data_IF_517880417454
#
_entry.id   IF_517880417454
#
_cell.length_a   1.000
_cell.length_b   1.000
_cell.length_c   1.000
_cell.angle_alpha   90.00
_cell.angle_beta   90.00
_cell.angle_gamma   90.00
#
_symmetry.space_group_name_H-M   'P 1'
#
loop_
_entity.id
_entity.type
_entity.pdbx_description
1 polymer ?
#
# COMPACT_ATOMS: atom_id res chain seq x y z
N UNK A 1 -26.66 28.90 0.28
CA UNK A 1 -26.07 28.95 1.06
C UNK A 1 -24.33 28.58 0.36
N UNK A 2 -23.66 29.77 -0.57
CA UNK A 2 -22.18 29.15 -0.81
C UNK A 2 -21.50 28.77 0.22
N UNK A 3 -20.96 27.22 -0.21
CA UNK A 3 -20.10 26.21 0.19
C UNK A 3 -18.67 27.16 1.08
N UNK A 4 -18.31 27.04 1.88
CA UNK A 4 -16.75 27.65 2.11
C UNK A 4 -15.74 27.43 1.01
N UNK A 5 -14.91 28.14 1.08
CA UNK A 5 -13.73 27.87 -0.15
C UNK A 5 -12.29 27.44 0.38
N UNK A 6 -12.98 27.15 1.50
CA UNK A 6 -11.56 26.58 2.60
C UNK A 6 -12.19 25.06 3.54
N UNK A 7 -11.16 23.98 3.52
CA UNK A 7 -11.82 22.84 4.65
C UNK A 7 -11.68 23.63 5.86
N UNK A 8 -12.97 23.85 6.53
CA UNK A 8 -13.25 24.49 7.88
C UNK A 8 -12.47 23.04 9.04
N UNK A 9 -11.62 22.82 10.04
CA UNK A 9 -11.48 22.41 10.71
C UNK A 9 -12.79 22.26 11.50
N UNK A 10 -13.34 20.80 11.05
CA UNK A 10 -14.49 20.24 11.81
C UNK A 10 -14.58 19.70 13.47
N UNK A 11 -15.01 20.54 14.15
CA UNK A 11 -14.54 19.58 15.72
C UNK A 11 -15.72 19.04 16.45
N UNK A 12 -15.62 18.47 17.64
CA UNK A 12 -16.25 17.71 17.81
C UNK A 12 -17.58 18.14 18.40
N UNK A 13 -19.14 18.17 17.91
CA UNK A 13 -20.11 18.65 18.37
C UNK A 13 -21.10 19.25 17.03
N UNK A 14 -20.11 19.30 15.87
CA UNK A 14 -20.51 20.37 14.93
C UNK A 14 -21.92 19.43 14.06
N UNK A 15 -22.77 20.32 13.57
CA UNK A 15 -23.73 19.57 12.72
C UNK A 15 -23.56 19.00 11.64
N UNK A 16 -22.25 19.05 11.09
CA UNK A 16 -21.39 18.66 9.68
C UNK A 16 -20.19 17.36 10.05
N UNK A 17 -20.26 16.55 11.19
CA UNK A 17 -19.20 16.32 12.01
C UNK A 17 -19.38 14.67 11.26
N UNK A 18 -20.46 14.36 11.06
CA UNK A 18 -20.97 13.22 10.16
C UNK A 18 -20.48 13.08 8.72
N UNK A 19 -20.98 14.38 7.84
CA UNK A 19 -19.99 14.57 6.80
C UNK A 19 -18.79 14.81 6.71
N UNK A 20 -18.26 15.09 7.63
CA UNK A 20 -16.48 15.01 7.36
C UNK A 20 -15.74 14.45 7.59
N UNK A 21 -16.35 13.02 8.62
CA UNK A 21 -16.22 12.04 8.86
C UNK A 21 -15.87 10.76 7.62
N UNK A 22 -17.09 10.96 7.44
CA UNK A 22 -17.38 10.47 5.96
C UNK A 22 -16.17 10.79 4.52
N UNK A 23 -16.20 11.91 4.83
CA UNK A 23 -15.06 12.17 3.38
C UNK A 23 -13.82 11.68 4.23
N UNK A 24 -13.20 11.94 5.35
CA UNK A 24 -12.19 11.59 5.77
C UNK A 24 -11.50 10.20 5.86
N UNK A 25 -12.91 9.34 5.70
CA UNK A 25 -12.75 7.78 5.14
C UNK A 25 -12.46 7.39 4.00
N UNK A 26 -12.64 8.16 3.10
CA UNK A 26 -12.31 8.02 1.73
C UNK A 26 -11.03 8.37 1.07
N UNK A 27 -10.69 9.78 1.53
CA UNK A 27 -9.17 9.88 1.73
C UNK A 27 -8.19 8.38 2.60
N UNK A 28 -8.64 8.35 3.70
CA UNK A 28 -7.80 7.32 4.52
C UNK A 28 -7.78 5.45 3.93
N UNK A 29 -8.85 5.52 3.29
CA UNK A 29 -9.44 3.74 2.49
C UNK A 29 -7.95 3.30 2.11
N UNK A 30 -7.08 4.37 0.88
CA UNK A 30 -6.32 4.22 0.36
C UNK A 30 -5.00 3.43 0.98
N UNK A 31 -4.81 4.28 1.51
CA UNK A 31 -3.20 4.05 2.40
C UNK A 31 -3.44 2.87 3.50
N UNK A 32 -5.18 2.89 4.35
CA UNK A 32 -4.89 1.51 4.98
C UNK A 32 -4.69 0.08 4.17
N UNK A 33 -5.56 0.40 2.82
CA UNK A 33 -5.47 -0.98 2.17
C UNK A 33 -4.01 -1.54 1.75
N UNK A 34 -3.24 -0.34 1.06
CA UNK A 34 -1.97 -0.35 0.91
C UNK A 34 -1.32 -0.97 1.62
N UNK A 35 -1.09 -0.24 2.91
CA UNK A 35 -0.49 -0.56 3.97
C UNK A 35 -0.48 -1.91 4.47
N UNK A 36 -1.79 -2.04 4.47
CA UNK A 36 -2.23 -3.77 5.49
C UNK A 36 -1.20 -4.48 4.14
N UNK A 37 -1.95 -4.41 2.47
CA UNK A 37 -1.25 -5.49 1.87
C UNK A 37 0.31 -5.39 2.06
N UNK A 38 0.97 -4.51 1.96
CA UNK A 38 2.28 -4.30 2.14
C UNK A 38 2.59 -5.25 3.22
N UNK A 39 1.84 -4.83 4.50
CA UNK A 39 2.91 -5.35 5.61
C UNK A 39 2.22 -6.93 5.56
N UNK A 40 1.47 -7.73 4.96
CA UNK A 40 1.46 -9.14 4.64
C UNK A 40 2.44 -9.61 3.58
N UNK A 41 2.59 -8.76 2.79
CA UNK A 41 3.75 -9.24 1.97
C UNK A 41 5.20 -8.81 2.55
N UNK A 42 5.42 -7.92 3.16
CA UNK A 42 6.75 -7.89 3.88
C UNK A 42 7.25 -8.76 5.24
N UNK A 43 6.09 -9.23 5.91
CA UNK A 43 5.94 -10.57 6.71
C UNK A 43 6.20 -11.78 6.43
N UNK A 44 5.77 -12.02 5.03
CA UNK A 44 5.85 -13.27 3.87
C UNK A 44 7.30 -13.25 3.52
N UNK A 45 8.26 -12.05 3.40
CA UNK A 45 9.63 -11.73 2.71
C UNK A 45 9.89 -11.96 3.67
N UNK A 46 9.93 -11.51 4.91
CA UNK A 46 10.94 -11.49 5.86
C UNK A 46 10.93 -13.18 6.48
N UNK A 47 9.80 -13.43 6.66
CA UNK A 47 9.67 -15.04 6.57
C UNK A 47 10.55 -16.23 6.06
N UNK A 48 10.43 -15.87 4.79
CA UNK A 48 11.16 -16.35 3.73
C UNK A 48 12.79 -16.39 3.36
N UNK A 49 13.02 -14.94 3.82
CA UNK A 49 14.52 -14.53 3.93
C UNK A 49 15.17 -15.47 5.28
N UNK A 50 14.48 -15.10 6.45
CA UNK A 50 14.79 -15.76 7.79
C UNK A 50 14.80 -17.48 7.28
N UNK A 51 14.21 -18.30 7.00
CA UNK A 51 14.01 -20.07 7.15
C UNK A 51 14.96 -19.87 5.70
N UNK A 52 14.89 -19.20 4.76
CA UNK A 52 15.70 -19.82 3.72
C UNK A 52 16.80 -19.30 2.98
N UNK A 53 17.26 -17.91 3.47
CA UNK A 53 18.40 -17.57 2.94
C UNK A 53 19.35 -16.86 3.86
N UNK A 54 18.99 -16.42 5.08
CA UNK A 54 20.02 -15.28 5.66
C UNK A 54 20.21 -15.57 7.16
N UNK A 55 19.01 -16.76 7.43
CA UNK A 55 18.83 -17.02 8.88
C UNK A 55 18.14 -16.15 10.20
N UNK A 56 18.98 -15.91 11.03
CA UNK A 56 18.64 -15.14 12.30
C UNK A 56 20.04 -13.87 12.32
N UNK A 57 20.47 -13.60 11.26
CA UNK A 57 21.23 -12.56 11.53
C UNK A 57 20.55 -10.79 11.31
N UNK A 58 20.98 -10.46 12.32
CA UNK A 58 20.93 -9.11 12.02
C UNK A 58 19.31 -8.68 11.97
N UNK A 59 18.64 -9.87 13.07
CA UNK A 59 17.13 -9.25 12.75
C UNK A 59 16.34 -8.47 13.47
N UNK A 60 16.68 -7.75 14.42
CA UNK A 60 15.82 -6.25 14.20
C UNK A 60 16.68 -5.57 13.41
N UNK A 61 17.30 -5.00 12.49
CA UNK A 61 17.17 -4.46 11.65
C UNK A 61 16.53 -4.85 10.29
N UNK A 62 16.55 -6.18 9.89
CA UNK A 62 15.16 -7.20 8.95
C UNK A 62 13.71 -6.28 9.60
N UNK A 63 13.84 -6.43 10.96
CA UNK A 63 12.51 -6.52 11.27
C UNK A 63 11.83 -4.71 11.03
N UNK A 64 12.98 -4.08 11.45
CA UNK A 64 12.38 -2.77 11.57
C UNK A 64 12.48 -2.03 10.33
N UNK A 65 13.16 -3.01 9.41
CA UNK A 65 13.24 -2.23 7.60
C UNK A 65 11.66 -2.83 7.36
N UNK A 66 11.88 -4.22 7.40
CA UNK A 66 10.46 -4.81 6.40
C UNK A 66 9.34 -4.66 7.24
N UNK A 67 9.07 -4.72 8.82
CA UNK A 67 8.07 -4.37 8.99
C UNK A 67 7.26 -2.58 9.70
N UNK A 68 8.31 -2.36 9.90
CA UNK A 68 8.03 -0.40 10.04
C UNK A 68 8.05 0.11 9.17
N UNK A 69 9.70 0.18 8.22
CA UNK A 69 9.61 1.47 7.44
C UNK A 69 9.16 1.22 6.29
N UNK A 70 9.44 -0.43 5.66
CA UNK A 70 8.78 -0.75 4.25
C UNK A 70 7.69 -0.46 4.20
N UNK A 71 6.35 -1.24 5.19
CA UNK A 71 4.93 -0.92 5.35
C UNK A 71 4.50 0.62 5.26
N UNK A 72 4.77 1.13 6.12
CA UNK A 72 4.57 2.59 6.09
C UNK A 72 5.03 3.23 4.85
N UNK A 73 5.90 3.44 4.21
CA UNK A 73 6.59 3.76 3.06
C UNK A 73 6.16 3.77 1.55
N UNK A 74 5.37 2.27 1.52
CA UNK A 74 4.98 1.50 0.78
C UNK A 74 3.55 2.45 0.68
N UNK A 75 2.78 2.23 1.72
CA UNK A 75 1.50 2.49 2.22
C UNK A 75 1.15 3.80 2.00
N UNK A 76 2.23 4.90 2.47
CA UNK A 76 2.26 6.03 2.67
C UNK A 76 2.45 6.96 1.06
N UNK A 77 3.16 6.47 0.64
CA UNK A 77 3.30 6.26 -0.66
C UNK A 77 1.92 6.31 -1.75
N UNK A 78 1.82 5.18 -2.09
CA UNK A 78 0.62 4.44 -2.32
C UNK A 78 -0.75 4.88 -2.18
N UNK A 79 -0.92 4.98 -1.02
CA UNK A 79 -2.00 5.91 -0.61
C UNK A 79 -2.48 6.88 -0.84
N UNK A 80 -0.97 7.99 -0.78
CA UNK A 80 -1.12 9.56 -1.22
C UNK A 80 -1.22 9.44 -2.74
N UNK A 81 -0.62 8.88 -3.59
CA UNK A 81 -0.87 8.83 -4.97
C UNK A 81 -1.87 8.42 -5.33
N UNK A 82 -2.41 7.17 -5.08
CA UNK A 82 -3.86 6.59 -5.08
C UNK A 82 -4.27 8.03 -4.47
N UNK A 83 -4.67 8.51 -3.19
CA UNK A 83 -5.59 9.78 -3.24
C UNK A 83 -5.42 11.06 -4.17
N UNK A 84 -4.37 11.50 -4.55
CA UNK A 84 -4.49 12.17 -5.62
C UNK A 84 -4.39 12.52 -6.62
N UNK A 85 -4.00 10.85 -7.48
CA UNK A 85 -4.65 11.04 -8.75
C UNK A 85 -5.84 10.01 -9.33
N UNK A 86 -6.27 9.65 -8.25
CA UNK A 86 -7.62 8.51 -8.76
C UNK A 86 -8.86 8.86 -7.54
N UNK A 87 -8.65 9.02 -6.82
CA UNK A 87 -9.80 9.41 -5.78
C UNK A 87 -10.67 10.64 -6.14
N UNK A 88 -11.71 10.65 -6.36
CA UNK A 88 -12.49 11.87 -6.68
C UNK A 88 -12.76 12.07 -8.53
N UNK A 89 -11.41 11.15 -9.19
CA UNK A 89 -11.13 11.32 -10.58
C UNK A 89 -11.58 10.53 -11.26
N UNK A 90 -11.74 9.16 -11.00
CA UNK A 90 -11.84 7.92 -11.84
C UNK A 90 -12.55 7.21 -10.97
N UNK A 91 -13.18 6.07 -11.25
CA UNK A 91 -13.92 5.00 -11.05
C UNK A 91 -14.12 3.68 -11.58
N UNK A 92 -14.59 2.82 -11.27
CA UNK A 92 -14.72 1.36 -11.73
C UNK A 92 -13.55 0.88 -12.90
N UNK A 93 -13.73 0.17 -13.70
CA UNK A 93 -12.26 -0.60 -14.39
C UNK A 93 -11.02 -0.11 -14.64
N UNK A 94 -11.50 1.31 -15.28
CA UNK A 94 -10.21 1.86 -15.44
C UNK A 94 -9.95 2.25 -14.58
N UNK A 95 -9.75 2.48 -13.32
CA UNK A 95 -9.41 3.08 -11.88
C UNK A 95 -8.58 1.71 -11.32
N UNK A 96 -9.37 0.78 -11.33
CA UNK A 96 -8.50 -0.62 -11.21
C UNK A 96 -7.44 -0.73 -12.09
N UNK A 97 -7.55 -0.33 -13.08
CA UNK A 97 -6.12 -0.69 -14.33
C UNK A 97 -5.07 0.05 -14.18
N UNK A 98 -5.53 1.46 -13.51
CA UNK A 98 -4.86 2.53 -13.02
C UNK A 98 -3.67 2.25 -11.89
N UNK A 99 -4.71 1.99 -10.71
CA UNK A 99 -3.92 1.84 -9.29
C UNK A 99 -2.94 0.16 -10.08
N UNK A 100 -3.34 -0.72 -10.65
CA UNK A 100 -2.49 -1.88 -10.92
C UNK A 100 -1.15 -1.54 -11.70
N UNK A 101 -1.20 -0.50 -12.57
CA UNK A 101 -0.14 0.12 -13.26
C UNK A 101 0.70 0.99 -12.59
N UNK A 102 -0.03 1.46 -11.65
CA UNK A 102 0.89 2.65 -10.73
C UNK A 102 1.27 1.86 -9.76
N UNK A 103 0.45 0.93 -8.92
CA UNK A 103 1.76 0.00 -7.76
C UNK A 103 2.44 -0.79 -8.95
N UNK A 104 2.28 -1.46 -9.76
CA UNK A 104 3.45 -2.00 -10.30
C UNK A 104 4.64 -0.95 -10.23
N UNK A 105 4.47 0.31 -11.00
CA UNK A 105 5.53 1.24 -11.40
C UNK A 105 6.38 1.81 -10.00
N UNK A 106 5.63 2.14 -8.81
CA UNK A 106 6.03 2.48 -7.78
C UNK A 106 6.66 1.51 -7.22
N UNK A 107 6.34 0.59 -6.55
CA UNK A 107 6.32 -0.51 -5.68
C UNK A 107 7.41 -1.90 -6.22
N UNK A 108 7.34 -1.43 -7.97
CA UNK A 108 8.25 -2.30 -8.66
C UNK A 108 9.38 -1.68 -8.61
N UNK A 109 9.72 -0.69 -8.61
CA UNK A 109 10.66 0.36 -8.15
C UNK A 109 11.37 0.57 -7.05
N UNK A 110 10.55 0.50 -5.98
CA UNK A 110 10.89 -0.26 -4.59
C UNK A 110 11.39 -1.44 -4.58
N UNK A 111 11.18 -2.53 -5.43
CA UNK A 111 11.55 -3.86 -5.00
C UNK A 111 12.85 -4.07 -6.13
N UNK A 112 13.22 -3.08 -6.97
CA UNK A 112 14.20 -3.12 -7.68
C UNK A 112 15.41 -2.61 -6.55
N UNK A 113 15.23 -1.02 -6.02
CA UNK A 113 15.67 -0.64 -4.61
C UNK A 113 16.11 -2.06 -3.90
N UNK A 114 15.37 -2.46 -3.38
CA UNK A 114 15.30 -3.67 -2.67
C UNK A 114 16.42 -4.98 -3.03
N UNK A 115 15.90 -5.02 -4.37
CA UNK A 115 17.16 -5.87 -5.06
C UNK A 115 18.73 -5.50 -4.90
N UNK A 116 18.61 -4.28 -5.07
CA UNK A 116 20.32 -3.37 -5.28
C UNK A 116 20.82 -3.21 -4.51
N UNK A 117 19.76 -3.27 -3.31
CA UNK A 117 20.42 -3.24 -1.69
C UNK A 117 20.74 -4.18 -0.99
N UNK A 118 20.41 -5.25 -1.47
CA UNK A 118 20.39 -6.56 -0.80
C UNK A 118 22.08 -7.45 -1.42
N UNK A 119 22.08 -6.88 -2.50
CA UNK A 119 23.34 -7.97 -2.78
C UNK A 119 25.02 -6.46 -2.12
N UNK A 120 24.06 -5.71 -1.17
CA UNK A 120 24.94 -4.85 0.33
C UNK A 120 24.77 -5.98 1.39
N UNK A 121 23.70 -6.09 2.01
CA UNK A 121 23.76 -6.41 2.74
C UNK A 121 23.60 -7.66 2.99
N UNK A 122 23.12 -8.46 2.17
CA UNK A 122 22.88 -10.15 1.66
C UNK A 122 21.67 -10.83 3.27
N UNK A 123 20.48 -10.00 2.59
CA UNK A 123 19.48 -10.43 3.77
C UNK A 123 18.06 -10.91 3.19
N UNK A 124 18.04 -10.51 2.31
CA UNK A 124 17.11 -11.40 1.36
C UNK A 124 17.30 -12.26 0.11
N UNK A 125 18.40 -12.28 -0.04
CA UNK A 125 18.52 -13.82 -1.38
C UNK A 125 19.08 -12.85 -2.72
N UNK A 126 19.05 -11.38 -2.36
CA UNK A 126 19.37 -11.40 -4.34
C UNK A 126 20.83 -11.91 -5.24
N UNK A 127 21.66 -12.16 -3.87
CA UNK A 127 22.73 -12.42 -4.75
C UNK A 127 22.73 -14.06 -4.95
N UNK A 128 22.04 -14.61 -4.07
CA UNK A 128 22.13 -16.43 -4.39
C UNK A 128 20.54 -16.74 -5.17
N UNK A 129 19.41 -16.16 -4.91
CA UNK A 129 18.64 -16.27 -5.70
C UNK A 129 17.72 -15.03 -6.23
N UNK A 130 18.16 -14.35 -7.33
CA UNK A 130 17.87 -13.29 -7.89
C UNK A 130 16.44 -13.53 -8.30
N UNK A 131 15.71 -14.90 -9.14
CA UNK A 131 14.61 -14.80 -9.40
C UNK A 131 13.41 -14.84 -8.16
N UNK A 132 13.51 -14.73 -7.19
CA UNK A 132 12.81 -14.05 -5.84
C UNK A 132 12.36 -13.20 -5.87
N UNK A 133 13.22 -12.34 -6.56
CA UNK A 133 12.80 -10.86 -6.73
C UNK A 133 12.01 -10.43 -7.71
N UNK A 134 12.34 -11.16 -8.72
CA UNK A 134 11.78 -10.98 -9.96
C UNK A 134 10.54 -11.45 -10.01
N UNK A 135 9.82 -12.45 -9.90
CA UNK A 135 8.82 -13.03 -9.41
C UNK A 135 7.19 -12.62 -8.51
N UNK A 136 7.86 -10.75 -7.54
CA UNK A 136 7.37 -10.35 -7.18
C UNK A 136 7.01 -9.38 -8.04
N UNK A 137 6.63 -9.08 -9.11
CA UNK A 137 6.56 -8.26 -9.94
C UNK A 137 4.90 -8.94 -10.31
N UNK A 138 4.83 -9.75 -10.76
CA UNK A 138 3.79 -10.11 -10.66
C UNK A 138 2.55 -9.79 -9.88
N UNK A 139 3.03 -10.29 -8.48
CA UNK A 139 2.43 -10.58 -7.08
C UNK A 139 2.26 -8.59 -7.18
N UNK A 140 2.97 -7.94 -7.33
CA UNK A 140 2.88 -6.21 -6.97
C UNK A 140 1.70 -6.08 -7.96
N UNK A 141 1.48 -6.43 -8.74
CA UNK A 141 0.95 -5.93 -10.16
C UNK A 141 -0.51 -6.65 -9.99
N UNK A 142 -0.72 -7.80 -9.70
CA UNK A 142 -2.12 -8.36 -8.41
C UNK A 142 -2.12 -7.95 -7.55
N UNK A 143 -1.60 -7.29 -6.88
CA UNK A 143 -1.82 -6.99 -5.58
C UNK A 143 -2.55 -5.16 -5.87
N UNK A 144 -1.59 -4.38 -7.20
CA UNK A 144 -2.31 -3.26 -7.50
C UNK A 144 -3.71 -3.71 -7.55
N UNK A 145 -3.99 -4.43 -8.58
CA UNK A 145 -5.52 -4.50 -9.11
C UNK A 145 -6.56 -5.09 -8.17
N UNK A 146 -6.08 -5.90 -7.23
CA UNK A 146 -6.95 -6.33 -6.15
C UNK A 146 -7.28 -5.14 -5.19
N UNK A 147 -6.19 -3.87 -4.58
CA UNK A 147 -6.38 -2.71 -4.44
C UNK A 147 -7.07 -1.72 -4.74
N UNK A 148 -7.13 -1.85 -6.26
CA UNK A 148 -8.04 -0.69 -7.20
C UNK A 148 -9.75 -1.73 -7.05
N UNK A 149 -9.29 -2.45 -6.83
CA UNK A 149 -10.55 -3.41 -6.94
C UNK A 149 -11.61 -2.82 -5.88
N UNK A 150 -11.05 -3.28 -4.63
CA UNK A 150 -11.53 -2.57 -3.44
C UNK A 150 -11.79 -1.93 -3.22
N UNK A 151 -11.01 -0.54 -3.86
CA UNK A 151 -11.00 0.86 -3.41
C UNK A 151 -12.16 1.35 -4.43
N UNK A 152 -12.47 1.14 -6.25
CA UNK A 152 -12.89 1.67 -7.02
C UNK A 152 -14.35 1.05 -7.96
N UNK A 153 -14.68 -0.60 -6.94
CA UNK A 153 -15.91 -0.82 -7.09
C UNK A 153 -16.93 -1.26 -6.19
N UNK A 154 -18.42 -1.16 -6.51
CA UNK A 154 -19.03 -1.05 -5.77
C UNK A 154 -19.37 -2.44 -4.33
N UNK A 155 -18.75 -3.66 -4.90
CA UNK A 155 -18.82 -4.10 -4.32
C UNK A 155 -17.23 -4.49 -3.20
N UNK A 156 -16.31 -3.72 -3.57
CA UNK A 156 -14.89 -3.43 -3.26
C UNK A 156 -15.17 -2.26 -2.07
N UNK A 157 -16.24 -1.59 -2.31
CA UNK A 157 -16.32 -0.15 -1.07
C UNK A 157 -17.42 -0.68 -0.25
N UNK A 158 -18.45 -2.17 -0.47
CA UNK A 158 -19.50 -2.64 0.57
C UNK A 158 -18.24 -3.48 1.74
N UNK A 159 -17.44 -4.12 1.20
CA UNK A 159 -16.49 -5.28 1.90
C UNK A 159 -15.68 -3.75 2.53
N UNK A 160 -15.27 -3.13 2.14
CA UNK A 160 -14.33 -2.30 3.11
C UNK A 160 -15.15 -1.72 4.21
N UNK A 161 -16.94 -1.28 3.90
CA UNK A 161 -17.67 -0.64 5.07
C UNK A 161 -17.93 -1.95 5.65
N UNK A 162 -18.24 -2.81 5.39
CA UNK A 162 -18.38 -4.10 6.37
C UNK A 162 -16.76 -4.47 7.02
N UNK A 163 -15.46 -4.21 6.70
CA UNK A 163 -14.45 -3.82 7.78
C UNK A 163 -14.23 -2.72 8.80
N UNK A 164 -15.20 -1.99 8.35
CA UNK A 164 -15.55 -0.68 9.03
C UNK A 164 -14.48 0.51 8.59
N UNK A 165 -14.31 0.50 7.55
CA UNK A 165 -13.35 1.39 6.65
C UNK A 165 -14.13 1.66 5.14
#
# INVERSE_FOLDING_TARGET
MTLPKYQVIITSGDEHEAQARKRRAIYIRPFVVFWVNSMIAEIVFLLVATIFFSGWREMIYKVIWTLIICPLGMGGAMGGLTTFFLVDHYYGKKAVWFTAVLTLLVLGSCNYLCFSLDHYFHYFGAASHPLWFHWRYPAIFMSGWSSGKMLFTDEGQEKLACLGL
#
